data_IF_530772458495
#
_entry.id   IF_530772458495
#
_cell.length_a   1.000
_cell.length_b   1.000
_cell.length_c   1.000
_cell.angle_alpha   90.00
_cell.angle_beta   90.00
_cell.angle_gamma   90.00
#
_symmetry.space_group_name_H-M   'P 1'
#
loop_
_entity.id
_entity.type
_entity.pdbx_description
1 polymer ?
#
# COMPACT_ATOMS: atom_id res chain seq x y z
N UNK A 1 -8.92 5.22 10.34
CA UNK A 1 -8.99 6.46 11.48
C UNK A 1 -9.75 6.12 13.14
N UNK A 2 -11.04 5.61 12.55
CA UNK A 2 -11.94 5.19 13.89
C UNK A 2 -11.64 4.17 14.41
N UNK A 3 -11.38 3.02 13.88
CA UNK A 3 -10.75 1.77 14.13
C UNK A 3 -10.09 2.20 15.55
N UNK A 4 -8.73 2.57 15.43
CA UNK A 4 -7.95 2.60 16.60
C UNK A 4 -8.54 3.19 17.55
N UNK A 5 -9.15 4.41 17.60
CA UNK A 5 -9.76 5.39 18.02
C UNK A 5 -11.12 4.09 18.89
N UNK A 6 -11.91 3.83 18.22
CA UNK A 6 -13.11 3.03 19.13
C UNK A 6 -12.03 1.78 19.77
N UNK A 7 -11.07 1.40 18.92
CA UNK A 7 -10.33 -0.16 19.93
C UNK A 7 -9.54 0.54 20.99
N UNK A 8 -9.46 1.87 21.02
CA UNK A 8 -8.86 2.06 22.70
C UNK A 8 -9.75 3.01 23.57
N UNK A 9 -10.34 3.34 23.02
CA UNK A 9 -11.70 3.21 24.22
C UNK A 9 -12.54 2.04 24.72
N UNK A 10 -12.94 1.17 23.83
CA UNK A 10 -13.73 -0.37 24.48
C UNK A 10 -12.13 -0.81 25.18
N UNK A 11 -11.45 -0.82 24.81
CA UNK A 11 -10.51 -1.56 25.15
C UNK A 11 -9.95 -1.00 26.72
N UNK A 12 -10.40 0.41 27.10
CA UNK A 12 -10.35 0.72 28.46
C UNK A 12 -11.49 -0.11 29.40
N UNK A 13 -12.59 -0.29 28.60
CA UNK A 13 -13.34 -1.06 29.42
C UNK A 13 -13.28 -2.47 30.09
N UNK A 14 -12.62 -3.33 28.59
CA UNK A 14 -12.26 -4.42 28.27
C UNK A 14 -11.67 -4.91 27.51
N UNK A 15 -10.59 -5.41 27.58
CA UNK A 15 -9.54 -5.73 26.63
C UNK A 15 -9.79 -6.63 25.21
N UNK A 16 -11.21 -7.36 25.68
CA UNK A 16 -11.84 -8.47 24.59
C UNK A 16 -12.99 -7.41 23.43
N UNK A 17 -13.68 -6.34 24.09
CA UNK A 17 -14.47 -5.66 23.82
C UNK A 17 -14.42 -5.00 22.24
N UNK A 18 -13.19 -4.53 22.02
CA UNK A 18 -12.93 -4.59 20.77
C UNK A 18 -13.01 -5.30 19.65
N UNK A 19 -12.81 -6.92 19.67
CA UNK A 19 -12.75 -7.79 19.05
C UNK A 19 -14.59 -8.16 18.48
N UNK A 20 -15.01 -8.29 19.91
CA UNK A 20 -16.44 -8.39 19.92
C UNK A 20 -17.58 -7.74 18.74
N UNK A 21 -17.01 -6.11 19.56
CA UNK A 21 -17.44 -5.12 18.15
C UNK A 21 -16.99 -5.26 17.18
N UNK A 22 -15.60 -5.69 16.27
CA UNK A 22 -15.16 -5.81 15.30
C UNK A 22 -15.73 -7.26 14.55
N UNK A 23 -16.05 -7.91 15.65
CA UNK A 23 -16.66 -9.66 14.84
C UNK A 23 -18.07 -9.20 14.70
N UNK A 24 -18.49 -8.22 15.30
CA UNK A 24 -20.76 -8.04 15.01
C UNK A 24 -20.54 -7.42 13.85
N UNK A 25 -19.60 -6.41 13.80
CA UNK A 25 -19.65 -5.58 12.85
C UNK A 25 -19.29 -6.57 11.73
N UNK A 26 -18.27 -6.78 11.30
CA UNK A 26 -18.23 -7.86 10.17
C UNK A 26 -19.11 -8.59 9.90
N UNK A 27 -19.50 -9.57 10.70
CA UNK A 27 -20.74 -10.07 10.37
C UNK A 27 -22.39 -9.70 9.85
N UNK A 28 -22.48 -8.17 10.50
CA UNK A 28 -23.65 -7.45 10.34
C UNK A 28 -23.26 -6.91 8.72
N UNK A 29 -21.91 -6.87 8.25
CA UNK A 29 -21.53 -6.39 7.06
C UNK A 29 -21.59 -7.64 5.96
N UNK A 30 -21.11 -8.72 6.51
CA UNK A 30 -21.66 -9.47 5.61
C UNK A 30 -22.49 -10.34 4.79
N UNK A 31 -23.77 -10.16 6.09
CA UNK A 31 -25.00 -10.49 5.86
C UNK A 31 -25.80 -9.32 5.08
N UNK A 32 -25.20 -7.90 5.83
CA UNK A 32 -25.58 -6.84 4.24
C UNK A 32 -25.05 -7.23 2.89
N UNK A 33 -24.08 -7.54 2.73
CA UNK A 33 -23.50 -8.04 1.60
C UNK A 33 -23.87 -8.87 0.70
N UNK A 34 -24.85 -9.98 1.78
CA UNK A 34 -25.68 -11.09 1.13
C UNK A 34 -26.85 -10.68 1.03
N UNK A 35 -27.47 -10.51 1.50
CA UNK A 35 -29.04 -9.70 1.05
C UNK A 35 -29.53 -8.78 0.50
N UNK A 36 -28.17 -7.43 0.27
CA UNK A 36 -29.09 -6.45 -0.17
C UNK A 36 -27.80 -5.95 -1.12
N UNK A 37 -26.59 -5.99 -1.39
CA UNK A 37 -26.43 -5.93 -2.50
C UNK A 37 -26.42 -6.94 -3.79
N UNK A 38 -26.90 -6.15 -4.90
CA UNK A 38 -26.99 -6.63 -6.28
C UNK A 38 -25.26 -7.42 -6.91
N UNK A 39 -25.71 -9.07 -7.04
CA UNK A 39 -24.70 -9.39 -8.23
C UNK A 39 -24.43 -8.10 -9.24
N UNK A 40 -23.47 -7.76 -9.23
CA UNK A 40 -22.55 -7.00 -10.45
C UNK A 40 -22.39 -7.11 -11.63
N UNK A 41 -21.90 -8.55 -11.38
CA UNK A 41 -21.86 -9.12 -12.74
C UNK A 41 -22.46 -10.23 -13.44
N UNK A 42 -22.95 -9.98 -14.65
CA UNK A 42 -23.99 -11.53 -15.38
C UNK A 42 -23.60 -12.07 -15.38
N UNK A 43 -24.49 -13.30 -15.15
CA UNK A 43 -24.30 -14.88 -15.37
C UNK A 43 -23.39 -14.71 -16.76
N UNK A 44 -23.53 -14.52 -17.62
CA UNK A 44 -23.06 -14.84 -19.34
C UNK A 44 -21.64 -14.51 -18.99
N UNK A 45 -20.80 -13.93 -18.34
CA UNK A 45 -20.04 -13.19 -18.07
C UNK A 45 -19.29 -13.87 -17.27
N UNK A 46 -19.80 -14.61 -15.64
CA UNK A 46 -18.82 -15.51 -14.60
C UNK A 46 -18.00 -16.74 -15.35
N UNK A 47 -17.30 -16.29 -15.38
CA UNK A 47 -16.10 -17.79 -15.03
C UNK A 47 -16.57 -18.78 -13.71
N UNK A 48 -16.42 -20.22 -14.10
CA UNK A 48 -17.00 -21.51 -13.19
C UNK A 48 -15.58 -21.38 -12.05
N UNK A 49 -16.10 -21.55 -10.89
CA UNK A 49 -14.89 -21.45 -9.62
C UNK A 49 -14.05 -22.79 -10.09
N UNK A 50 -12.99 -22.58 -9.90
CA UNK A 50 -12.26 -23.77 -9.73
C UNK A 50 -11.14 -23.56 -8.90
N UNK A 51 -10.54 -24.29 -7.87
CA UNK A 51 -9.47 -24.26 -6.76
C UNK A 51 -8.37 -24.35 -8.07
N UNK A 52 -7.92 -24.68 -8.84
CA UNK A 52 -6.69 -24.12 -9.57
C UNK A 52 -6.66 -22.78 -10.07
N UNK A 53 -7.62 -21.75 -9.96
CA UNK A 53 -7.48 -20.67 -10.41
C UNK A 53 -7.98 -19.65 -8.69
N UNK A 54 -8.44 -20.48 -7.81
CA UNK A 54 -8.78 -19.44 -6.57
C UNK A 54 -7.29 -19.56 -5.83
N UNK A 55 -6.31 -20.79 -6.27
CA UNK A 55 -5.17 -20.61 -6.05
C UNK A 55 -3.89 -19.11 -6.02
N UNK A 56 -3.40 -18.74 -5.19
CA UNK A 56 -2.80 -17.56 -4.87
C UNK A 56 -1.56 -17.30 -5.94
N UNK A 57 -0.80 -18.45 -5.83
CA UNK A 57 -0.01 -18.67 -7.55
C UNK A 57 -0.44 -18.85 -8.53
N UNK A 58 -1.85 -19.70 -8.47
CA UNK A 58 -2.44 -19.24 -10.18
C UNK A 58 -3.02 -17.59 -10.57
N UNK A 59 -2.78 -17.16 -9.68
CA UNK A 59 -3.29 -15.27 -9.98
C UNK A 59 -2.54 -14.64 -10.11
N UNK A 60 -1.28 -15.67 -10.20
CA UNK A 60 0.07 -14.82 -10.77
C UNK A 60 -0.06 -14.72 -12.13
N UNK A 61 -0.40 -15.52 -12.95
CA UNK A 61 -0.08 -16.12 -13.96
C UNK A 61 -0.74 -15.15 -14.81
N UNK A 62 -2.11 -14.49 -14.24
CA UNK A 62 -2.19 -13.35 -15.15
C UNK A 62 -1.54 -11.73 -15.22
N UNK A 63 -1.06 -12.16 -14.08
CA UNK A 63 0.09 -10.58 -14.70
C UNK A 63 1.23 -11.31 -15.62
N UNK A 64 1.68 -12.06 -15.42
CA UNK A 64 2.46 -12.65 -16.63
C UNK A 64 1.77 -12.53 -17.97
N UNK A 65 0.57 -12.54 -18.34
CA UNK A 65 0.36 -12.51 -19.60
C UNK A 65 0.24 -11.85 -20.39
N UNK A 66 0.33 -10.02 -19.60
CA UNK A 66 0.74 -8.91 -19.69
C UNK A 66 1.36 -8.21 -19.54
N UNK A 67 2.39 -8.31 -20.21
CA UNK A 67 3.81 -7.06 -19.64
C UNK A 67 3.91 -6.30 -18.70
N UNK A 68 2.32 -5.37 -19.51
CA UNK A 68 2.23 -3.84 -18.90
C UNK A 68 1.79 -4.02 -17.33
N UNK A 69 0.95 -5.75 -17.19
CA UNK A 69 0.65 -5.85 -16.20
C UNK A 69 1.62 -6.55 -15.00
N UNK A 70 2.05 -7.23 -15.91
CA UNK A 70 3.40 -7.47 -14.83
C UNK A 70 4.53 -5.99 -14.36
N UNK A 71 4.50 -4.99 -14.95
CA UNK A 71 5.22 -4.31 -14.95
C UNK A 71 4.25 -3.05 -13.70
N UNK A 72 3.07 -3.00 -14.09
CA UNK A 72 2.30 -2.50 -12.62
C UNK A 72 2.56 -3.49 -11.10
N UNK A 73 2.44 -4.81 -11.27
CA UNK A 73 2.47 -5.38 -10.15
C UNK A 73 3.81 -5.67 -9.60
N UNK A 74 4.76 -5.34 -10.39
CA UNK A 74 6.08 -5.31 -9.70
C UNK A 74 6.45 -4.20 -9.02
N UNK A 75 5.99 -2.65 -9.73
CA UNK A 75 5.77 -1.48 -8.75
C UNK A 75 4.97 -1.66 -7.57
N UNK A 76 3.77 -2.00 -7.81
CA UNK A 76 3.44 -2.50 -6.85
C UNK A 76 4.06 -2.88 -5.27
N UNK A 77 4.23 -4.19 -5.77
CA UNK A 77 4.60 -5.41 -5.14
C UNK A 77 6.26 -4.73 -3.68
N UNK A 78 6.98 -3.50 -5.15
CA UNK A 78 8.15 -3.09 -4.39
C UNK A 78 7.64 -2.00 -3.62
N UNK A 79 6.37 -1.24 -4.06
CA UNK A 79 5.71 -0.32 -2.78
C UNK A 79 5.16 -1.31 -1.64
N UNK A 80 4.53 -2.40 -2.04
CA UNK A 80 4.22 -3.16 -0.84
C UNK A 80 5.34 -3.38 0.17
N UNK A 81 6.61 -4.19 0.09
CA UNK A 81 8.24 -4.30 0.52
C UNK A 81 8.60 -2.76 1.14
N UNK A 82 8.15 -1.77 0.40
CA UNK A 82 8.34 -0.30 0.67
C UNK A 82 7.96 -0.26 2.34
N UNK A 83 6.64 -0.62 2.05
CA UNK A 83 5.60 -0.42 3.37
C UNK A 83 5.80 -0.55 4.63
N UNK A 84 6.38 -1.56 4.58
CA UNK A 84 6.72 -2.57 5.80
C UNK A 84 8.00 -1.69 7.11
N UNK A 85 8.69 -0.71 6.59
CA UNK A 85 9.40 0.27 6.95
C UNK A 85 8.68 0.87 8.09
N UNK A 86 7.17 0.92 8.22
CA UNK A 86 6.44 1.05 9.16
C UNK A 86 6.25 0.43 10.23
N UNK A 87 6.37 -0.91 10.02
CA UNK A 87 6.99 -2.00 11.41
C UNK A 87 7.95 -1.29 12.46
N UNK A 88 8.67 -0.88 11.82
CA UNK A 88 10.09 -0.27 12.61
C UNK A 88 9.77 1.71 13.29
N UNK A 89 8.38 2.22 12.81
CA UNK A 89 8.38 3.16 13.64
C UNK A 89 8.36 3.57 15.12
N UNK A 90 7.66 2.66 15.39
CA UNK A 90 8.03 2.67 17.18
C UNK A 90 9.21 2.21 17.75
N UNK A 91 9.94 1.38 17.21
CA UNK A 91 11.24 0.56 17.86
C UNK A 91 12.43 2.10 16.87
N UNK A 92 12.20 2.57 15.98
CA UNK A 92 12.91 3.76 15.85
C UNK A 92 12.58 5.29 16.33
N UNK A 93 11.34 5.87 16.36
CA UNK A 93 11.04 6.71 17.56
C UNK A 93 10.87 6.67 18.69
N UNK A 94 11.02 5.31 19.58
CA UNK A 94 11.99 5.77 21.10
C UNK A 94 13.27 4.91 20.89
N UNK A 95 13.73 4.90 20.02
CA UNK A 95 15.33 4.66 19.78
C UNK A 95 15.82 6.38 19.65
N UNK A 96 15.68 6.36 18.49
CA UNK A 96 15.85 8.12 18.25
C UNK A 96 15.59 9.39 18.64
N UNK A 97 14.02 9.21 19.51
CA UNK A 97 13.92 10.69 20.00
C UNK A 97 13.17 10.37 21.54
N UNK A 98 13.66 9.05 21.76
CA UNK A 98 12.72 9.12 23.46
C UNK A 98 11.23 9.07 23.42
N UNK A 99 10.55 8.75 22.17
CA UNK A 99 9.09 8.83 22.16
C UNK A 99 8.58 8.08 23.04
N UNK A 100 7.26 8.34 23.84
CA UNK A 100 6.51 7.76 25.09
C UNK A 100 5.32 7.47 23.58
N UNK A 101 4.92 6.14 24.44
CA UNK A 101 3.53 5.91 23.65
C UNK A 101 2.64 7.17 23.48
N UNK A 102 2.61 8.05 23.85
CA UNK A 102 1.40 9.34 23.96
C UNK A 102 1.98 9.69 22.28
N UNK A 103 3.28 10.57 22.05
CA UNK A 103 3.77 10.87 20.83
C UNK A 103 3.67 9.63 20.21
N UNK A 104 4.16 8.48 20.15
CA UNK A 104 3.69 7.83 19.02
C UNK A 104 2.29 7.50 18.32
N UNK A 105 1.46 7.63 19.54
CA UNK A 105 0.03 7.91 19.16
C UNK A 105 -0.42 8.94 18.65
N UNK A 106 0.31 10.11 18.44
CA UNK A 106 -0.20 11.26 17.85
C UNK A 106 0.66 11.49 16.43
N UNK A 107 1.73 11.03 16.38
CA UNK A 107 2.05 10.70 14.78
C UNK A 107 1.60 10.08 14.32
N UNK A 108 0.76 8.89 14.92
CA UNK A 108 0.02 8.02 13.86
C UNK A 108 -1.30 8.33 13.94
N UNK A 109 -1.66 9.82 14.61
CA UNK A 109 -2.76 10.06 14.55
C UNK A 109 -2.94 11.37 13.49
N UNK A 110 -1.61 12.06 12.96
CA UNK A 110 -1.83 12.76 12.25
C UNK A 110 -1.33 12.04 10.54
N UNK A 111 -0.60 10.93 10.60
CA UNK A 111 -0.58 9.82 9.58
C UNK A 111 -2.07 9.44 9.33
N UNK A 112 -2.78 9.28 10.07
CA UNK A 112 -4.40 8.96 10.05
C UNK A 112 -5.31 10.33 9.34
N UNK A 113 -4.47 11.59 9.91
CA UNK A 113 -5.45 12.84 9.01
C UNK A 113 -5.05 12.98 7.67
N UNK A 114 -3.50 12.95 7.81
CA UNK A 114 -3.25 12.78 6.18
C UNK A 114 -4.06 11.83 5.22
N UNK A 115 -3.98 11.02 5.92
CA UNK A 115 -4.32 9.73 4.87
C UNK A 115 -5.84 10.14 4.37
N UNK A 116 -6.83 10.74 5.20
CA UNK A 116 -8.08 11.11 4.79
C UNK A 116 -8.10 12.24 4.30
N UNK A 117 -7.37 13.17 4.09
CA UNK A 117 -7.16 14.59 3.50
C UNK A 117 -6.82 14.18 2.15
N UNK A 118 -5.46 13.45 1.81
CA UNK A 118 -5.32 12.92 0.53
C UNK A 118 -6.22 11.85 -0.21
N UNK A 119 -6.63 10.97 0.28
CA UNK A 119 -7.47 10.19 -0.25
C UNK A 119 -8.96 10.75 -0.46
N UNK A 120 -9.08 11.55 0.40
CA UNK A 120 -10.40 12.65 -0.14
C UNK A 120 -10.59 13.56 -1.03
N UNK A 121 -9.51 14.13 -1.19
CA UNK A 121 -9.20 15.60 -2.10
C UNK A 121 -7.92 15.09 -2.81
N UNK A 122 -6.75 14.87 -2.53
CA UNK A 122 -5.62 14.93 -3.52
C UNK A 122 -5.79 13.99 -4.36
N UNK A 123 -5.60 12.66 -4.18
CA UNK A 123 -6.42 11.30 -5.27
C UNK A 123 -7.33 11.99 -6.18
N UNK A 124 -8.28 12.30 -6.27
CA UNK A 124 -9.36 12.37 -7.38
C UNK A 124 -9.01 13.79 -7.92
N UNK A 125 -8.31 14.72 -7.42
CA UNK A 125 -7.82 15.81 -8.01
C UNK A 125 -6.24 15.96 -8.80
N UNK A 126 -5.41 15.18 -8.54
CA UNK A 126 -4.06 14.36 -8.82
C UNK A 126 -4.69 13.73 -9.98
N UNK A 127 -5.52 12.34 -10.38
CA UNK A 127 -5.76 11.61 -10.90
C UNK A 127 -6.72 11.89 -12.27
N UNK A 128 -7.53 13.37 -11.67
CA UNK A 128 -8.68 14.08 -13.13
C UNK A 128 -7.42 14.90 -13.48
N UNK A 129 -6.54 15.62 -12.93
CA UNK A 129 -5.55 16.70 -13.94
C UNK A 129 -4.28 15.99 -14.39
N UNK A 130 -3.81 15.31 -13.63
CA UNK A 130 -2.22 14.55 -14.18
C UNK A 130 -2.57 12.96 -15.12
N UNK A 131 -3.52 12.69 -14.70
CA UNK A 131 -3.48 11.09 -15.35
C UNK A 131 -2.95 10.14 -14.11
N UNK A 132 -3.32 8.79 -14.29
CA UNK A 132 -2.99 7.78 -13.30
C UNK A 132 -1.71 7.59 -13.14
N UNK A 133 -0.55 7.76 -14.38
CA UNK A 133 0.18 7.45 -14.69
C UNK A 133 1.37 8.48 -14.25
N UNK A 134 1.00 9.77 -13.89
CA UNK A 134 1.47 10.96 -13.84
C UNK A 134 1.45 10.72 -11.86
N UNK A 135 0.26 10.32 -11.71
CA UNK A 135 0.06 10.12 -10.36
C UNK A 135 0.82 9.40 -9.44
N UNK A 136 0.78 7.82 -10.34
CA UNK A 136 1.81 6.97 -9.68
C UNK A 136 2.77 7.56 -9.66
N UNK A 137 3.80 8.01 -10.86
CA UNK A 137 5.43 8.61 -10.50
C UNK A 137 5.44 9.80 -9.42
N UNK A 138 4.45 10.36 -9.06
CA UNK A 138 4.78 11.34 -8.58
C UNK A 138 4.60 10.82 -6.59
N UNK A 139 3.67 10.33 -6.13
CA UNK A 139 3.20 9.50 -5.00
C UNK A 139 4.93 8.65 -4.75
N UNK A 140 5.36 8.07 -5.79
CA UNK A 140 6.04 7.00 -5.87
C UNK A 140 7.65 8.56 -5.13
N UNK A 141 7.85 9.30 -5.66
CA UNK A 141 9.14 10.34 -5.45
C UNK A 141 8.23 11.05 -4.21
N UNK A 142 7.57 11.78 -4.26
CA UNK A 142 7.15 12.23 -2.50
C UNK A 142 7.34 11.25 -1.27
N UNK A 143 6.89 9.60 -2.01
CA UNK A 143 7.11 8.84 -0.86
C UNK A 143 8.97 8.85 -0.82
N UNK A 144 9.10 8.30 -1.29
CA UNK A 144 10.65 8.56 -1.22
C UNK A 144 11.64 9.55 -0.77
N UNK A 145 10.94 10.45 -1.23
CA UNK A 145 11.64 11.91 -0.25
C UNK A 145 11.17 12.23 0.95
N UNK A 146 10.03 11.96 1.60
CA UNK A 146 9.47 11.98 3.02
C UNK A 146 10.19 11.06 3.57
N UNK A 147 10.74 9.26 3.04
CA UNK A 147 11.63 8.32 3.68
C UNK A 147 12.78 9.19 3.91
N UNK A 148 13.59 9.59 3.18
CA UNK A 148 14.81 9.79 3.13
C UNK A 148 14.70 11.32 4.53
N UNK A 149 13.77 11.69 4.28
CA UNK A 149 13.53 12.94 5.47
C UNK A 149 13.22 12.31 6.20
N UNK A 150 12.37 11.66 6.80
CA UNK A 150 12.48 10.64 8.14
C UNK A 150 13.86 10.08 8.66
N UNK A 151 14.15 9.63 8.06
CA UNK A 151 15.57 9.46 7.64
C UNK A 151 16.69 9.74 8.63
N UNK A 152 17.18 11.07 7.58
CA UNK A 152 17.87 12.67 8.00
C UNK A 152 17.10 13.04 9.49
N UNK A 153 16.26 12.86 9.75
CA UNK A 153 15.50 13.07 10.85
C UNK A 153 16.44 13.15 12.20
N UNK A 154 17.24 14.55 12.70
CA UNK A 154 17.67 14.68 14.01
C UNK A 154 16.71 14.77 15.29
N UNK A 155 15.72 15.82 14.62
CA UNK A 155 14.68 16.18 15.72
C UNK A 155 13.58 15.51 15.88
N UNK A 156 12.25 15.27 16.71
CA UNK A 156 11.16 14.95 16.77
C UNK A 156 10.27 16.21 15.49
N UNK A 157 10.36 17.14 15.72
CA UNK A 157 9.68 18.11 15.10
C UNK A 157 10.36 17.90 13.33
N UNK A 158 11.30 17.91 13.06
CA UNK A 158 11.67 17.27 11.98
C UNK A 158 10.64 16.27 11.12
N UNK A 159 10.90 15.03 12.23
CA UNK A 159 10.04 13.97 12.01
C UNK A 159 8.44 13.82 11.74
N UNK A 160 7.93 14.36 12.34
CA UNK A 160 6.70 15.25 12.04
C UNK A 160 6.59 16.18 11.31
N UNK A 161 7.57 16.71 10.74
CA UNK A 161 7.42 17.65 9.25
C UNK A 161 7.22 16.68 8.16
N UNK A 162 8.06 14.95 8.15
CA UNK A 162 8.65 14.25 7.24
C UNK A 162 7.13 13.87 6.89
N UNK A 163 6.19 13.43 7.84
CA UNK A 163 4.94 12.16 7.79
C UNK A 163 4.07 13.16 6.79
N UNK A 164 3.58 14.38 6.38
CA UNK A 164 2.66 14.84 5.19
C UNK A 164 3.47 14.50 4.10
N UNK A 165 4.57 14.77 4.09
CA UNK A 165 5.87 14.64 2.68
C UNK A 165 5.21 13.21 2.38
N UNK A 166 5.87 12.37 3.26
CA UNK A 166 5.76 10.58 2.88
C UNK A 166 4.35 10.21 2.61
N UNK A 167 3.28 10.57 3.46
CA UNK A 167 2.27 10.21 3.30
C UNK A 167 0.80 10.60 2.14
N UNK A 168 1.87 11.50 0.82
CA UNK A 168 1.56 11.64 -0.44
C UNK A 168 1.58 10.49 -1.10
N UNK A 169 2.23 9.20 -1.04
CA UNK A 169 2.85 8.12 -1.18
C UNK A 169 1.64 7.33 -1.68
N UNK A 170 0.68 7.81 -0.79
CA UNK A 170 -0.77 6.77 -0.51
C UNK A 170 -1.26 7.32 -2.06
N UNK A 171 -1.08 7.91 -2.63
CA UNK A 171 -1.75 8.50 -3.92
C UNK A 171 -1.39 7.46 -5.12
N UNK A 172 -0.52 6.37 -5.01
CA UNK A 172 0.37 5.85 -6.10
C UNK A 172 -0.68 4.48 -6.15
N UNK A 173 -1.54 4.35 -4.96
CA UNK A 173 -1.75 2.66 -4.91
C UNK A 173 -3.00 2.76 -5.57
N UNK A 174 -4.25 3.91 -5.79
CA UNK A 174 -5.50 4.10 -6.41
C UNK A 174 -5.21 3.91 -7.76
N UNK A 175 -4.06 4.94 -8.09
CA UNK A 175 -3.10 5.00 -9.46
C UNK A 175 -2.92 3.47 -10.14
N UNK A 176 -2.41 2.87 -9.27
CA UNK A 176 -1.78 1.99 -9.94
C UNK A 176 -2.81 0.61 -10.31
N UNK A 177 -3.73 0.97 -9.36
CA UNK A 177 -5.02 -0.08 -9.61
C UNK A 177 -5.62 0.28 -10.73
N UNK A 178 -6.57 1.47 -10.61
CA UNK A 178 -6.97 2.13 -11.43
C UNK A 178 -6.33 1.66 -12.96
N UNK A 179 -4.98 1.55 -13.37
CA UNK A 179 -4.23 1.53 -14.53
C UNK A 179 -4.22 -0.45 -14.78
N UNK A 180 -4.16 -0.90 -13.72
CA UNK A 180 -4.33 -2.66 -14.18
C UNK A 180 -6.12 -2.87 -14.18
N UNK A 181 -7.00 -2.33 -13.11
CA UNK A 181 -8.44 -2.66 -13.60
C UNK A 181 -8.57 -2.48 -14.87
N UNK A 182 -8.60 -1.63 -15.77
CA UNK A 182 -8.54 -0.90 -16.79
C UNK A 182 -8.00 -1.99 -18.15
N UNK A 183 -6.85 -3.06 -17.75
CA UNK A 183 -5.98 -3.53 -18.80
C UNK A 183 -6.72 -5.05 -19.12
N UNK A 184 -7.34 -5.41 -17.75
CA UNK A 184 -8.24 -6.77 -17.80
C UNK A 184 -9.66 -6.62 -18.05
N UNK A 185 -10.17 -8.09 -18.37
CA UNK A 185 -11.70 -7.77 -18.68
C UNK A 185 -12.38 -8.02 -17.57
N UNK A 186 -14.12 -7.61 -17.39
CA UNK A 186 -15.17 -7.78 -16.81
C UNK A 186 -14.50 -8.76 -16.03
N UNK A 187 -14.74 -10.00 -16.13
CA UNK A 187 -14.16 -11.06 -15.53
C UNK A 187 -13.36 -11.95 -15.36
N UNK A 188 -11.59 -11.14 -15.19
CA UNK A 188 -10.88 -10.86 -14.64
C UNK A 188 -10.74 -9.78 -13.43
N UNK A 189 -11.52 -9.24 -12.89
CA UNK A 189 -11.15 -8.32 -12.06
C UNK A 189 -10.94 -8.75 -10.91
N UNK A 190 -11.76 -10.07 -10.48
CA UNK A 190 -11.44 -11.27 -9.37
C UNK A 190 -10.02 -11.68 -8.85
N UNK A 191 -9.77 -12.27 -10.57
CA UNK A 191 -8.26 -13.00 -10.23
C UNK A 191 -7.28 -11.92 -10.33
N UNK A 192 -7.28 -10.90 -10.73
CA UNK A 192 -6.57 -9.36 -10.96
C UNK A 192 -6.37 -8.97 -9.02
N UNK A 193 -7.29 -9.01 -8.48
CA UNK A 193 -7.47 -8.63 -7.32
C UNK A 193 -6.73 -9.56 -6.56
N UNK A 194 -7.50 -10.94 -6.54
CA UNK A 194 -6.35 -11.96 -6.00
C UNK A 194 -4.79 -12.01 -6.34
N UNK A 195 -4.52 -11.93 -7.25
CA UNK A 195 -3.05 -11.35 -7.66
C UNK A 195 -2.09 -10.50 -6.32
N UNK A 196 -2.97 -9.07 -6.86
CA UNK A 196 -2.69 -7.99 -6.23
C UNK A 196 -2.66 -8.34 -4.52
N UNK A 197 -3.81 -9.00 -3.92
CA UNK A 197 -3.78 -9.63 -2.43
C UNK A 197 -2.55 -10.77 -2.19
N UNK A 198 -1.89 -11.34 -2.93
CA UNK A 198 -1.73 -12.44 -2.86
C UNK A 198 -0.07 -11.50 -2.63
N UNK A 199 0.34 -10.98 -3.60
CA UNK A 199 1.63 -10.31 -3.72
C UNK A 199 1.44 -8.78 -2.38
N UNK A 200 0.77 -8.49 -1.64
CA UNK A 200 0.50 -8.18 -0.87
C UNK A 200 1.38 -8.80 0.84
N UNK A 201 0.24 -9.93 0.73
CA UNK A 201 0.75 -11.27 1.59
C UNK A 201 2.13 -11.75 1.61
N UNK A 202 2.91 -11.55 0.33
CA UNK A 202 4.20 -11.88 0.33
C UNK A 202 5.20 -10.62 0.79
N UNK A 203 5.03 -9.55 0.82
CA UNK A 203 5.44 -8.45 1.24
C UNK A 203 5.08 -8.07 2.55
N UNK A 204 3.84 -8.72 2.97
CA UNK A 204 3.91 -8.72 4.30
C UNK A 204 4.57 -9.76 5.31
N UNK A 205 4.81 -10.98 4.83
CA UNK A 205 5.13 -12.01 5.54
C UNK A 205 6.87 -11.82 5.67
N UNK A 206 7.51 -11.38 4.26
CA UNK A 206 9.13 -11.01 4.20
C UNK A 206 9.65 -9.42 5.11
N UNK A 207 8.63 -8.17 4.71
CA UNK A 207 9.31 -7.07 5.51
C UNK A 207 9.19 -6.44 6.41
N UNK A 208 8.55 -7.04 7.33
CA UNK A 208 8.66 -6.69 8.96
C UNK A 208 9.88 -7.31 9.16
N UNK A 209 10.56 -8.66 8.69
CA UNK A 209 11.89 -9.28 9.28
C UNK A 209 12.39 -8.80 8.53
N UNK A 210 12.87 -7.97 7.20
CA UNK A 210 13.30 -6.98 6.68
C UNK A 210 13.59 -5.81 7.19
N UNK A 211 12.94 -5.15 7.11
CA UNK A 211 12.94 -3.73 8.22
C UNK A 211 13.84 -3.81 9.74
N UNK A 212 13.08 -4.74 10.53
CA UNK A 212 13.21 -5.32 11.51
C UNK A 212 15.49 -5.58 11.72
N UNK A 213 15.63 -6.39 11.05
CA UNK A 213 16.76 -7.10 10.59
C UNK A 213 17.25 -6.01 10.29
N UNK A 214 17.28 -4.83 9.65
CA UNK A 214 18.46 -3.78 9.01
C UNK A 214 18.47 -2.69 10.03
N UNK A 215 16.90 -2.62 10.59
CA UNK A 215 17.49 -1.84 11.98
C UNK A 215 18.30 -1.96 12.83
N UNK A 216 17.98 -3.40 14.18
CA UNK A 216 18.63 -3.93 14.58
C UNK A 216 20.45 -3.73 14.29
N UNK A 217 20.39 -4.34 13.02
CA UNK A 217 21.73 -4.49 12.35
C UNK A 217 22.52 -3.13 12.65
N UNK A 218 21.90 -1.73 12.36
CA UNK A 218 22.48 -0.65 12.24
C UNK A 218 22.27 0.43 13.14
N UNK A 219 22.06 -0.57 14.42
CA UNK A 219 22.06 0.17 15.59
C UNK A 219 22.68 -0.62 16.46
N UNK A 220 22.78 -1.55 16.10
CA UNK A 220 23.48 -2.59 17.29
C UNK A 220 25.71 -1.92 17.44
N UNK A 221 25.67 -1.61 18.69
CA UNK A 221 27.45 -1.30 18.61
C UNK A 221 28.62 -2.15 18.29
N UNK A 222 28.58 -3.18 18.37
CA UNK A 222 29.40 -3.93 17.87
C UNK A 222 29.73 -4.13 16.48
N UNK A 223 28.96 -3.88 15.78
CA UNK A 223 28.62 -3.68 14.00
C UNK A 223 29.53 -2.48 13.70
N UNK A 224 29.80 -1.15 14.87
CA UNK A 224 30.50 -0.23 14.47
C UNK A 224 29.71 1.05 13.75
N UNK A 225 28.53 0.54 13.04
CA UNK A 225 27.24 1.30 12.44
C UNK A 225 26.72 2.19 13.33
N UNK A 226 26.37 3.39 13.35
CA UNK A 226 25.38 4.22 14.08
C UNK A 226 24.72 5.01 13.69
N UNK A 227 23.65 3.98 12.94
CA UNK A 227 22.77 4.85 11.59
C UNK A 227 21.08 3.80 11.70
N UNK A 228 20.88 5.01 12.46
CA UNK A 228 19.24 4.21 12.60
C UNK A 228 18.27 4.38 11.39
N UNK A 229 18.44 5.38 11.05
CA UNK A 229 17.58 5.96 9.60
C UNK A 229 17.97 4.90 8.18
N UNK A 230 18.69 3.57 8.48
CA UNK A 230 18.65 2.85 7.43
C UNK A 230 17.59 1.92 6.67
N UNK A 231 16.77 1.64 7.78
CA UNK A 231 15.77 1.11 7.13
C UNK A 231 14.76 2.25 6.33
N UNK A 232 14.69 3.52 6.58
CA UNK A 232 13.91 4.63 6.28
C UNK A 232 15.11 4.60 4.41
N UNK A 233 16.22 4.76 4.31
CA UNK A 233 16.90 4.87 2.86
C UNK A 233 16.37 3.48 2.11
N UNK A 234 16.23 2.75 2.76
CA UNK A 234 16.27 1.28 2.21
C UNK A 234 14.66 1.31 1.14
N UNK A 235 13.45 1.87 2.45
CA UNK A 235 12.04 2.23 1.79
C UNK A 235 12.28 3.31 0.46
N UNK A 236 13.00 4.35 0.81
CA UNK A 236 13.38 5.65 -0.14
C UNK A 236 13.63 5.19 -1.62
N UNK A 237 14.90 3.90 -1.05
CA UNK A 237 15.45 3.53 -2.55
C UNK A 237 14.76 2.32 -3.25
N UNK A 238 13.87 1.64 -2.52
CA UNK A 238 12.26 1.01 -3.63
C UNK A 238 11.30 1.74 -3.81
N UNK A 239 11.34 2.68 -3.22
CA UNK A 239 10.04 3.68 -3.86
C UNK A 239 10.68 4.33 -5.09
N UNK A 240 12.27 4.72 -4.71
CA UNK A 240 12.72 5.39 -6.14
C UNK A 240 13.06 4.65 -7.23
N UNK A 241 13.51 3.00 -7.20
CA UNK A 241 13.30 1.88 -7.78
C UNK A 241 11.54 2.33 -8.76
N UNK A 242 10.60 2.14 -7.66
CA UNK A 242 9.17 1.79 -8.11
C UNK A 242 8.86 3.06 -8.97
N UNK A 243 9.64 4.16 -8.92
CA UNK A 243 9.34 5.58 -9.90
C UNK A 243 9.95 5.40 -11.13
N UNK A 244 11.07 5.00 -11.24
CA UNK A 244 11.66 4.94 -12.30
C UNK A 244 11.18 3.83 -13.15
N UNK A 245 10.57 2.55 -12.53
CA UNK A 245 9.78 1.79 -13.08
C UNK A 245 8.56 2.21 -13.85
N UNK A 246 7.97 3.42 -13.18
CA UNK A 246 6.63 3.62 -13.24
C UNK A 246 6.94 4.93 -14.94
N UNK A 247 7.98 5.42 -15.12
CA UNK A 247 8.16 6.61 -15.81
C UNK A 247 8.35 5.55 -16.98
N UNK A 248 8.68 4.33 -17.41
CA UNK A 248 8.42 3.57 -18.27
C UNK A 248 7.67 2.99 -18.93
N UNK A 249 6.11 2.79 -18.27
CA UNK A 249 5.14 2.66 -18.43
C UNK A 249 4.74 3.20 -19.58
N UNK A 250 4.20 2.77 -20.71
CA UNK A 250 3.40 3.48 -21.92
C UNK A 250 2.41 4.06 -21.39
N UNK A 251 1.90 5.04 -22.28
CA UNK A 251 0.31 5.76 -22.15
C UNK A 251 -0.75 4.78 -22.65
N UNK A 252 -1.72 4.66 -22.23
CA UNK A 252 -3.05 3.91 -22.15
C UNK A 252 -3.03 5.23 -23.98
N UNK A 253 -3.96 4.20 -25.07
CA UNK A 253 -4.31 5.30 -25.53
C UNK A 253 -5.61 6.11 -25.31
N UNK A 254 -6.08 6.90 -25.61
CA UNK A 254 -7.02 7.91 -24.75
C UNK A 254 -8.34 6.88 -25.51
N UNK A 255 -9.41 6.67 -23.91
CA UNK A 255 -10.64 6.58 -24.23
C UNK A 255 -11.58 6.59 -25.51
N UNK A 256 -12.03 5.24 -26.52
CA UNK A 256 -12.37 4.94 -27.44
C UNK A 256 -11.41 4.80 -29.13
N UNK A 257 -10.17 4.24 -28.36
CA UNK A 257 -9.07 3.70 -29.37
C UNK A 257 -9.19 2.36 -29.08
N UNK A 258 -9.34 0.86 -30.38
CA UNK A 258 -9.12 -0.16 -30.14
C UNK A 258 -8.03 -0.67 -29.07
N UNK A 259 -7.63 -1.59 -28.50
CA UNK A 259 -6.47 -1.82 -28.34
C UNK A 259 -6.29 -2.98 -29.14
N UNK A 260 -4.78 -2.56 -29.99
CA UNK A 260 -4.26 -3.40 -30.88
C UNK A 260 -4.05 -4.54 -30.46
N UNK A 261 -5.01 -5.80 -30.81
CA UNK A 261 -4.53 -6.86 -30.44
C UNK A 261 -3.40 -7.41 -31.27
N UNK A 262 -2.40 -7.98 -30.15
CA UNK A 262 -1.44 -8.17 -30.80
C UNK A 262 -1.56 -9.75 -31.04
N UNK A 263 -0.84 -9.96 -32.40
CA UNK A 263 -1.38 -10.97 -32.88
C UNK A 263 -0.49 -12.34 -31.91
N UNK A 264 -1.77 -13.25 -31.90
CA UNK A 264 -1.12 -14.66 -30.78
C UNK A 264 0.49 -14.87 -32.02
N UNK A 265 1.51 -15.57 -31.26
CA UNK A 265 2.62 -16.23 -31.61
C UNK A 265 2.84 -17.56 -31.67
#
# INVERSE_FOLDING_TARGET
VLGPALGGLLGNCDPRLPFWVAGGLSLANALYGYFVLPESLPPEKRKEFTLRRANPVGSLVLLRSHPELFRLATIQFIGYIAHEVFNVWALYTIFRYAWREGTIGLSLALVGVCSIVISSWIVPAMVSRCGERRTLYIGQFFGALGMVLAGVARTSAFFFLSIPVMMLWTISSPAAQGMMSRRVSESEQGELQGAIGSLASLAFIFGPTLFTFIFAFFIDPTNGWNFPGAPWYLGALLLFVAMLMATRIPRLPAEGQPVATIPAA
#
